data_IF_453323408325
#
_entry.id   IF_453323408325
#
_cell.length_a   1.000
_cell.length_b   1.000
_cell.length_c   1.000
_cell.angle_alpha   90.00
_cell.angle_beta   90.00
_cell.angle_gamma   90.00
#
_symmetry.space_group_name_H-M   'P 1'
#
loop_
_entity.id
_entity.type
_entity.pdbx_description
1 polymer ?
#
# COMPACT_ATOMS: atom_id res chain seq x y z
N UNK A 1 4.27 -28.43 -12.24
CA UNK A 1 5.74 -29.24 -13.11
C UNK A 1 6.88 -29.20 -12.50
N UNK A 2 7.13 -28.12 -12.50
CA UNK A 2 8.80 -27.54 -11.90
C UNK A 2 9.00 -28.31 -10.53
N UNK A 3 8.56 -27.71 -9.82
CA UNK A 3 8.60 -28.53 -8.12
C UNK A 3 8.43 -30.27 -8.00
N UNK A 4 7.72 -31.10 -9.08
CA UNK A 4 7.65 -32.37 -9.65
C UNK A 4 9.30 -32.91 -9.93
N UNK A 5 9.49 -31.75 -10.91
CA UNK A 5 11.18 -32.37 -11.17
C UNK A 5 11.81 -31.90 -10.08
N UNK A 6 11.71 -30.96 -8.68
CA UNK A 6 12.71 -31.35 -7.84
C UNK A 6 13.18 -29.67 -7.78
N UNK A 7 12.92 -28.99 -8.28
CA UNK A 7 13.59 -27.45 -8.38
C UNK A 7 12.14 -26.50 -8.70
N UNK A 8 12.21 -24.84 -8.21
CA UNK A 8 11.95 -24.10 -8.09
C UNK A 8 12.44 -22.73 -8.07
N UNK A 9 12.27 -21.51 -8.90
CA UNK A 9 12.64 -20.11 -9.49
C UNK A 9 11.69 -19.48 -8.15
N UNK A 10 12.27 -19.54 -6.73
CA UNK A 10 11.82 -18.50 -5.78
C UNK A 10 12.08 -17.35 -5.96
N UNK A 11 12.91 -17.25 -6.25
CA UNK A 11 12.96 -15.72 -6.75
C UNK A 11 13.30 -15.56 -8.21
N UNK A 12 12.02 -15.03 -8.87
CA UNK A 12 12.25 -14.81 -10.48
C UNK A 12 13.22 -13.47 -10.92
N UNK A 13 13.85 -14.15 -11.85
CA UNK A 13 14.48 -13.59 -13.06
C UNK A 13 15.89 -13.49 -11.94
N UNK A 14 15.99 -13.81 -10.55
CA UNK A 14 17.93 -15.08 -10.25
C UNK A 14 18.28 -15.92 -11.26
N UNK A 15 19.65 -15.85 -11.09
CA UNK A 15 20.72 -17.14 -12.09
C UNK A 15 20.53 -18.04 -11.58
N UNK A 16 19.78 -18.43 -10.10
CA UNK A 16 19.16 -19.61 -10.15
C UNK A 16 17.97 -20.24 -9.20
N UNK A 17 17.55 -22.07 -8.86
CA UNK A 17 16.70 -22.56 -8.77
C UNK A 17 16.73 -23.24 -7.34
N UNK A 18 15.90 -23.38 -6.54
CA UNK A 18 16.03 -23.89 -5.25
C UNK A 18 15.28 -25.26 -5.40
N UNK A 19 16.77 -26.22 -5.02
CA UNK A 19 16.74 -27.47 -5.22
C UNK A 19 15.07 -28.10 -4.17
N UNK A 20 14.06 -28.62 -4.63
CA UNK A 20 13.12 -29.41 -3.68
C UNK A 20 13.31 -31.09 -3.68
N UNK A 21 12.60 -31.90 -3.40
CA UNK A 21 12.44 -32.77 -3.64
C UNK A 21 12.09 -33.22 -4.74
N UNK A 22 12.59 -34.25 -5.88
CA UNK A 22 11.97 -34.65 -7.08
C UNK A 22 10.79 -35.60 -6.96
N UNK A 23 10.01 -36.15 -8.05
CA UNK A 23 8.70 -37.33 -7.91
C UNK A 23 9.09 -38.16 -8.43
N UNK A 24 10.07 -38.18 -9.53
CA UNK A 24 10.49 -38.99 -10.51
C UNK A 24 11.53 -39.23 -10.87
N UNK A 25 11.94 -40.76 -11.23
CA UNK A 25 12.98 -41.87 -11.34
C UNK A 25 14.40 -40.88 -12.38
N UNK A 26 13.36 -40.26 -13.33
CA UNK A 26 14.16 -39.75 -14.42
C UNK A 26 13.50 -38.40 -15.28
N UNK A 27 13.86 -37.20 -15.37
CA UNK A 27 13.00 -36.70 -16.30
C UNK A 27 14.33 -35.60 -17.31
N UNK A 28 13.93 -36.00 -18.36
CA UNK A 28 14.50 -35.22 -19.94
C UNK A 28 14.20 -33.53 -20.10
N UNK A 29 14.62 -32.88 -19.70
CA UNK A 29 14.41 -31.56 -20.63
C UNK A 29 14.99 -30.94 -21.77
N UNK A 30 14.37 -30.85 -23.00
CA UNK A 30 14.87 -30.78 -24.28
C UNK A 30 14.88 -28.85 -24.03
N UNK A 31 15.72 -28.39 -24.21
CA UNK A 31 16.26 -26.90 -24.24
C UNK A 31 16.54 -26.00 -25.66
N UNK A 32 16.13 -25.01 -25.36
CA UNK A 32 16.46 -23.97 -26.73
C UNK A 32 17.15 -24.39 -27.65
N UNK A 33 18.55 -24.11 -26.83
CA UNK A 33 19.93 -24.58 -27.40
C UNK A 33 20.12 -25.76 -28.13
N UNK A 34 19.21 -26.72 -27.95
CA UNK A 34 19.00 -27.51 -28.68
C UNK A 34 19.85 -28.93 -27.66
N UNK A 35 20.63 -28.37 -26.15
CA UNK A 35 21.21 -29.29 -24.93
C UNK A 35 19.77 -29.78 -24.45
N UNK A 36 20.21 -31.26 -23.63
CA UNK A 36 18.94 -31.84 -22.86
C UNK A 36 19.52 -32.04 -21.03
N UNK A 37 18.91 -30.90 -20.72
CA UNK A 37 18.90 -31.39 -19.29
C UNK A 37 18.17 -32.44 -18.50
N UNK A 38 19.00 -33.09 -17.32
CA UNK A 38 18.62 -34.87 -17.25
C UNK A 38 18.59 -34.79 -15.61
N UNK A 39 17.65 -35.01 -15.00
CA UNK A 39 17.15 -34.93 -13.54
C UNK A 39 17.05 -36.65 -13.16
N UNK A 40 17.69 -36.79 -12.65
CA UNK A 40 17.38 -38.45 -11.93
C UNK A 40 17.94 -38.59 -10.64
N UNK A 41 17.13 -39.67 -10.02
CA UNK A 41 17.59 -40.03 -8.64
C UNK A 41 18.09 -41.15 -8.45
N UNK A 42 18.01 -41.80 -7.33
CA UNK A 42 18.58 -43.18 -6.98
C UNK A 42 17.39 -43.40 -6.04
N UNK A 43 17.40 -44.54 -5.85
CA UNK A 43 16.50 -44.95 -4.37
C UNK A 43 15.33 -44.68 -4.24
N UNK A 44 14.68 -43.58 -4.73
CA UNK A 44 13.41 -42.74 -4.97
C UNK A 44 12.44 -43.98 -4.79
N UNK A 45 11.38 -43.44 -3.71
CA UNK A 45 10.25 -44.27 -3.22
C UNK A 45 9.08 -43.67 -2.32
N UNK A 46 8.28 -44.24 -1.92
CA UNK A 46 6.85 -43.48 -0.86
C UNK A 46 7.93 -43.18 0.47
N UNK A 47 8.81 -43.84 0.59
CA UNK A 47 9.16 -44.27 2.11
C UNK A 47 10.59 -43.01 2.01
N UNK A 48 11.43 -42.87 0.81
CA UNK A 48 12.52 -42.93 0.38
C UNK A 48 12.27 -40.86 -0.53
N UNK A 49 12.33 -39.73 0.81
CA UNK A 49 11.64 -38.50 -0.05
C UNK A 49 12.61 -38.17 0.56
N UNK A 50 14.42 -37.58 1.05
CA UNK A 50 14.78 -36.65 1.74
C UNK A 50 16.29 -36.90 0.34
N UNK A 51 16.44 -36.13 -0.14
CA UNK A 51 18.04 -36.17 -0.51
C UNK A 51 18.88 -36.05 0.47
N UNK A 52 20.14 -37.25 0.24
CA UNK A 52 21.12 -37.72 1.01
C UNK A 52 22.43 -36.93 0.60
N UNK A 53 22.47 -37.09 -0.86
CA UNK A 53 23.43 -36.49 -1.72
C UNK A 53 22.51 -36.11 -2.84
N UNK A 54 23.76 -35.17 -3.47
CA UNK A 54 23.55 -35.21 -5.52
C UNK A 54 25.22 -34.83 -5.58
N UNK A 55 25.28 -35.50 -7.24
CA UNK A 55 26.19 -34.77 -8.23
C UNK A 55 25.83 -34.12 -9.40
N UNK A 56 26.31 -33.40 -9.49
CA UNK A 56 26.23 -32.55 -10.97
C UNK A 56 27.35 -33.11 -12.15
N UNK A 57 27.26 -33.50 -13.06
CA UNK A 57 28.08 -34.12 -14.17
C UNK A 57 28.89 -35.30 -13.28
N UNK A 58 28.33 -35.93 -12.82
CA UNK A 58 29.20 -36.79 -12.14
C UNK A 58 29.88 -36.63 -10.67
N UNK A 59 30.32 -35.03 -11.01
CA UNK A 59 31.23 -34.35 -9.44
C UNK A 59 30.17 -34.78 -8.50
N UNK A 60 30.72 -34.24 -7.05
CA UNK A 60 29.78 -33.34 -5.46
C UNK A 60 28.95 -32.75 -5.71
N UNK A 61 27.78 -32.91 -5.39
CA UNK A 61 26.97 -31.28 -5.18
C UNK A 61 26.78 -30.84 -4.10
N UNK A 62 27.35 -29.52 -3.30
CA UNK A 62 26.69 -29.78 -2.32
C UNK A 62 25.73 -28.33 -2.17
N UNK A 63 25.29 -27.47 -2.72
CA UNK A 63 24.28 -26.89 -3.09
C UNK A 63 23.10 -27.30 -3.09
N UNK A 64 22.22 -26.53 -2.18
CA UNK A 64 20.52 -26.82 -2.59
C UNK A 64 20.22 -25.91 -3.46
N UNK A 65 20.75 -25.17 -4.47
CA UNK A 65 20.28 -24.71 -5.36
C UNK A 65 20.74 -24.99 -6.80
N UNK A 66 20.30 -25.18 -7.96
CA UNK A 66 21.07 -25.37 -9.49
C UNK A 66 21.43 -24.17 -9.82
N UNK A 67 22.32 -23.72 -10.67
CA UNK A 67 22.40 -22.36 -11.40
C UNK A 67 21.80 -22.53 -12.89
N UNK A 68 20.97 -21.68 -13.28
CA UNK A 68 20.29 -21.35 -14.94
C UNK A 68 21.33 -22.01 -15.54
N UNK A 69 22.70 -21.34 -15.35
CA UNK A 69 24.01 -21.72 -16.09
C UNK A 69 24.30 -23.27 -16.31
N UNK A 70 24.18 -24.39 -15.24
CA UNK A 70 24.25 -25.69 -15.45
C UNK A 70 23.42 -26.15 -16.18
N UNK A 71 21.94 -25.39 -16.08
CA UNK A 71 20.75 -25.93 -16.65
C UNK A 71 21.06 -26.16 -18.28
N UNK A 72 21.37 -24.59 -18.57
CA UNK A 72 22.07 -24.42 -20.43
C UNK A 72 22.79 -25.63 -20.63
N UNK A 73 23.79 -25.27 -19.92
CA UNK A 73 24.61 -26.60 -20.32
C UNK A 73 24.35 -27.81 -20.82
N UNK A 74 23.41 -28.50 -20.11
CA UNK A 74 22.45 -29.49 -20.00
C UNK A 74 23.21 -30.56 -19.34
N UNK A 75 23.17 -29.87 -17.63
CA UNK A 75 23.67 -30.41 -16.87
C UNK A 75 22.79 -31.54 -16.56
N UNK A 76 23.52 -32.65 -15.38
CA UNK A 76 23.00 -33.94 -15.05
C UNK A 76 23.22 -33.94 -13.91
N UNK A 77 22.12 -32.93 -13.20
CA UNK A 77 21.95 -33.55 -11.50
C UNK A 77 21.30 -34.81 -11.19
N UNK A 78 22.20 -35.86 -10.32
CA UNK A 78 21.57 -37.32 -10.04
C UNK A 78 21.49 -36.81 -8.63
N UNK A 79 20.27 -37.17 -8.05
CA UNK A 79 20.05 -36.89 -6.25
C UNK A 79 20.10 -38.34 -5.82
N UNK A 80 20.81 -38.80 -4.91
CA UNK A 80 20.74 -40.09 -4.04
C UNK A 80 19.24 -39.71 -3.09
N UNK A 81 18.66 -40.55 -2.63
CA UNK A 81 17.36 -39.92 -2.30
C UNK A 81 17.30 -41.48 -0.97
N UNK A 82 16.53 -41.27 0.17
CA UNK A 82 16.97 -41.64 1.53
C UNK A 82 15.66 -41.52 2.30
N UNK A 83 15.35 -42.23 3.43
CA UNK A 83 14.02 -41.99 4.74
C UNK A 83 14.49 -41.11 5.41
N UNK A 84 15.59 -40.52 5.28
CA UNK A 84 16.28 -39.35 6.86
C UNK A 84 16.89 -38.34 6.20
N UNK A 85 16.52 -36.93 6.30
CA UNK A 85 17.03 -35.76 6.53
C UNK A 85 18.76 -36.12 6.27
N UNK A 86 19.94 -35.51 5.47
CA UNK A 86 21.13 -35.28 5.90
C UNK A 86 21.00 -33.61 5.93
N UNK A 87 21.62 -33.68 7.58
CA UNK A 87 21.59 -32.30 7.89
C UNK A 87 22.85 -31.61 7.34
N UNK A 88 23.56 -32.20 6.97
CA UNK A 88 24.74 -31.37 6.34
C UNK A 88 25.06 -30.69 4.83
N UNK A 89 24.01 -31.80 4.11
CA UNK A 89 24.35 -31.49 2.97
C UNK A 89 23.30 -30.13 1.89
N UNK A 90 23.52 -29.39 1.56
CA UNK A 90 22.62 -27.86 1.67
C UNK A 90 22.98 -26.88 2.63
N UNK A 91 23.71 -27.06 3.62
CA UNK A 91 23.97 -26.40 4.77
C UNK A 91 24.78 -25.17 5.27
N UNK A 92 26.42 -25.41 4.58
CA UNK A 92 27.36 -24.67 3.79
C UNK A 92 27.70 -23.36 3.55
N UNK A 93 28.56 -22.85 3.84
CA UNK A 93 28.54 -21.45 3.46
C UNK A 93 28.34 -21.53 1.82
N UNK A 94 27.82 -20.78 1.12
CA UNK A 94 27.78 -20.87 -0.14
C UNK A 94 26.72 -21.87 -0.78
N UNK A 95 26.22 -22.66 -0.08
CA UNK A 95 25.45 -23.78 -0.57
C UNK A 95 23.91 -23.86 -0.28
N UNK A 96 23.57 -22.57 0.47
CA UNK A 96 22.02 -22.21 0.61
C UNK A 96 21.55 -21.31 -0.61
N UNK A 97 20.22 -20.84 -0.67
CA UNK A 97 20.26 -19.55 -1.65
C UNK A 97 20.20 -18.76 -0.78
N UNK A 98 20.78 -17.93 -1.47
CA UNK A 98 21.02 -16.68 -1.52
C UNK A 98 19.74 -15.39 -1.21
N UNK A 99 20.11 -14.97 0.28
CA UNK A 99 18.58 -14.03 0.95
C UNK A 99 19.64 -13.19 1.17
N UNK A 100 19.82 -12.00 -0.11
CA UNK A 100 20.99 -10.84 0.28
C UNK A 100 20.70 -9.70 -0.70
N UNK A 101 20.27 -8.35 -0.34
CA UNK A 101 19.61 -6.72 -0.60
C UNK A 101 21.21 -6.21 -1.19
N UNK A 102 22.09 -6.66 -2.35
CA UNK A 102 23.41 -5.70 -1.95
C UNK A 102 23.36 -4.78 -3.01
N UNK A 103 22.15 -4.87 -3.85
CA UNK A 103 22.02 -3.57 -4.68
C UNK A 103 20.85 -2.95 -4.22
N UNK A 104 20.79 -1.39 -4.86
CA UNK A 104 19.69 -0.44 -4.32
C UNK A 104 19.42 -0.36 -3.09
N UNK A 105 20.21 -0.12 -1.78
CA UNK A 105 19.72 -0.31 -0.81
C UNK A 105 18.94 1.28 -0.09
N UNK A 106 17.54 0.55 -0.49
CA UNK A 106 16.49 2.17 0.31
C UNK A 106 16.76 1.92 1.53
N UNK A 107 16.88 3.54 1.50
CA UNK A 107 16.40 4.10 2.87
C UNK A 107 15.02 4.24 3.16
N UNK A 108 14.41 3.23 4.41
CA UNK A 108 13.21 3.25 4.78
C UNK A 108 12.38 4.81 5.18
N UNK A 109 11.53 5.18 4.13
CA UNK A 109 10.67 6.77 4.67
C UNK A 109 10.42 6.91 5.94
N UNK A 110 10.46 8.26 6.79
CA UNK A 110 10.43 8.56 8.12
C UNK A 110 8.67 8.68 8.12
N UNK A 111 8.30 8.38 9.31
CA UNK A 111 6.71 8.63 9.80
C UNK A 111 6.35 9.37 10.39
N UNK A 112 5.18 10.00 10.35
CA UNK A 112 4.33 10.83 11.48
C UNK A 112 3.91 10.43 12.53
N UNK A 113 3.84 10.93 14.00
CA UNK A 113 2.78 10.18 14.86
C UNK A 113 1.63 10.67 15.33
N UNK A 114 1.05 11.80 13.91
CA UNK A 114 -0.41 12.42 13.84
C UNK A 114 -0.96 12.01 13.43
N UNK A 115 -2.21 11.48 14.66
CA UNK A 115 -3.39 10.81 14.18
C UNK A 115 -4.45 10.87 13.75
N UNK A 116 -4.55 12.87 13.37
CA UNK A 116 -5.77 13.42 12.63
C UNK A 116 -4.90 14.70 11.83
N UNK A 117 -5.48 14.60 10.81
CA UNK A 117 -5.33 15.74 10.44
C UNK A 117 -5.71 17.30 10.45
N UNK A 118 -6.61 17.23 10.90
CA UNK A 118 -7.57 18.20 11.09
C UNK A 118 -7.27 18.56 12.67
N UNK A 119 -7.29 19.97 12.76
CA UNK A 119 -7.51 20.91 13.90
C UNK A 119 -7.16 21.93 14.63
N UNK A 120 -7.68 22.28 15.57
CA UNK A 120 -8.61 23.68 15.37
C UNK A 120 -8.20 24.86 16.48
N UNK A 121 -7.11 24.51 17.69
CA UNK A 121 -5.69 25.90 17.58
C UNK A 121 -4.45 25.24 17.29
N UNK A 122 -3.84 24.18 18.20
CA UNK A 122 -2.68 24.04 17.88
C UNK A 122 -2.64 22.43 17.42
N UNK A 123 -1.30 21.94 16.51
CA UNK A 123 -1.38 20.18 16.44
C UNK A 123 0.01 20.08 17.30
N UNK A 124 0.48 19.03 17.41
CA UNK A 124 1.94 18.13 17.77
C UNK A 124 2.40 17.41 16.32
N UNK A 125 3.31 17.92 15.65
CA UNK A 125 3.69 16.52 14.71
C UNK A 125 5.39 16.19 15.41
N UNK A 126 5.29 15.34 15.23
CA UNK A 126 6.61 14.12 15.92
C UNK A 126 6.70 13.31 14.31
N UNK A 127 8.01 13.76 14.42
CA UNK A 127 8.64 12.85 12.56
C UNK A 127 9.63 11.23 13.87
N UNK A 128 9.08 10.05 12.73
CA UNK A 128 10.24 9.00 13.52
C UNK A 128 10.97 8.25 12.04
N UNK A 129 11.91 7.83 12.54
CA UNK A 129 12.25 6.95 11.74
C UNK A 129 12.62 5.33 12.12
N UNK A 130 12.53 4.28 10.80
CA UNK A 130 12.66 3.24 11.27
C UNK A 130 13.97 3.03 11.57
N UNK A 131 15.11 3.34 10.75
CA UNK A 131 16.48 3.22 10.97
C UNK A 131 17.07 4.41 11.95
N UNK A 132 17.70 3.95 12.90
CA UNK A 132 18.15 4.68 14.03
C UNK A 132 19.50 5.24 14.12
N UNK A 133 20.47 5.47 12.70
CA UNK A 133 21.21 6.17 12.17
C UNK A 133 20.59 7.02 11.26
N UNK A 134 19.62 6.83 10.58
CA UNK A 134 19.23 8.28 9.54
C UNK A 134 18.93 10.01 10.11
N UNK A 135 19.08 10.47 9.61
CA UNK A 135 19.20 11.63 10.40
C UNK A 135 17.59 12.38 9.59
N UNK A 136 16.67 12.72 10.18
CA UNK A 136 15.61 13.50 9.43
C UNK A 136 15.21 15.30 9.29
N UNK A 137 15.07 15.39 8.00
CA UNK A 137 14.91 16.38 7.63
C UNK A 137 13.68 17.24 7.12
N UNK A 138 12.67 18.31 7.67
CA UNK A 138 11.25 18.49 7.15
C UNK A 138 11.27 20.19 6.36
N UNK A 139 9.76 20.67 5.81
CA UNK A 139 10.05 21.59 4.96
C UNK A 139 8.26 21.65 5.39
N UNK A 140 8.29 23.13 5.52
CA UNK A 140 7.04 23.70 5.78
C UNK A 140 6.81 24.71 4.61
N UNK A 141 5.17 24.12 4.53
CA UNK A 141 4.58 24.84 3.49
C UNK A 141 3.09 25.28 3.86
N UNK A 142 3.03 26.23 4.12
CA UNK A 142 1.87 27.20 4.63
C UNK A 142 1.12 27.65 3.41
N UNK A 143 -0.56 27.29 3.32
CA UNK A 143 -1.51 27.65 2.43
C UNK A 143 -1.15 29.06 1.39
N UNK A 144 -0.66 28.86 0.54
CA UNK A 144 -0.94 30.01 -0.61
C UNK A 144 0.73 30.66 -0.21
N UNK A 145 1.37 29.75 0.09
CA UNK A 145 2.79 30.21 0.11
C UNK A 145 4.19 28.71 -0.32
N UNK A 146 5.62 29.70 -0.58
CA UNK A 146 6.12 29.05 -1.57
C UNK A 146 6.83 27.63 0.03
N UNK A 147 7.05 26.31 -0.53
CA UNK A 147 7.95 25.66 0.33
C UNK A 147 8.58 26.06 0.97
N UNK A 148 8.82 26.03 2.10
CA UNK A 148 10.58 26.59 3.28
C UNK A 148 11.50 25.45 2.63
N UNK A 149 12.91 25.99 2.70
CA UNK A 149 13.91 25.02 2.70
C UNK A 149 14.12 23.81 3.43
N UNK A 150 14.54 22.75 3.25
CA UNK A 150 14.17 21.45 4.09
C UNK A 150 15.52 21.45 5.21
N UNK A 151 14.94 21.56 6.37
CA UNK A 151 15.82 21.91 7.57
C UNK A 151 16.09 20.35 8.67
N UNK A 152 16.87 20.30 9.39
CA UNK A 152 16.91 19.04 10.02
C UNK A 152 15.92 18.88 11.37
N UNK A 153 15.08 17.70 11.31
CA UNK A 153 14.66 17.40 12.71
C UNK A 153 15.06 17.49 14.25
N UNK A 154 14.75 18.42 14.80
CA UNK A 154 15.49 17.32 16.26
C UNK A 154 14.57 17.55 17.31
N UNK A 155 13.60 17.79 17.09
CA UNK A 155 12.15 17.61 17.99
C UNK A 155 11.16 17.61 17.70
N UNK A 156 9.99 17.05 18.71
CA UNK A 156 8.50 17.56 17.56
C UNK A 156 8.20 19.15 17.58
N UNK A 157 7.83 19.70 16.91
CA UNK A 157 7.64 21.01 17.14
C UNK A 157 5.74 21.12 16.77
N UNK A 158 5.01 22.47 16.95
CA UNK A 158 3.70 22.66 16.71
C UNK A 158 3.21 23.30 15.52
N UNK A 159 2.39 23.40 15.04
CA UNK A 159 1.75 23.90 14.33
C UNK A 159 0.36 24.56 14.10
N UNK A 160 -0.13 26.11 14.06
CA UNK A 160 -1.13 26.55 14.47
C UNK A 160 -1.84 27.20 13.08
N UNK A 161 -1.82 26.81 12.46
CA UNK A 161 -2.26 26.89 10.70
C UNK A 161 -2.18 26.55 9.79
N UNK A 162 -2.81 26.03 8.56
CA UNK A 162 -2.79 25.25 7.35
C UNK A 162 -1.63 24.65 6.82
N UNK A 163 -0.95 23.76 6.67
CA UNK A 163 0.18 23.50 6.29
C UNK A 163 0.60 22.09 5.85
N UNK A 164 1.50 22.34 4.81
CA UNK A 164 2.07 20.69 4.26
C UNK A 164 3.41 20.62 4.58
N UNK A 165 3.69 19.74 5.95
CA UNK A 165 5.05 19.49 6.23
C UNK A 165 5.45 17.68 4.96
N UNK A 166 6.53 18.57 4.39
CA UNK A 166 7.37 17.13 4.05
C UNK A 166 8.78 16.91 4.60
N UNK A 167 8.96 15.52 4.68
CA UNK A 167 10.14 15.26 5.17
C UNK A 167 10.29 13.96 5.03
N UNK A 168 11.65 13.77 5.07
CA UNK A 168 12.62 12.55 4.39
C UNK A 168 13.64 12.71 5.47
N UNK A 169 14.54 11.01 5.48
CA UNK A 169 15.62 10.31 5.97
C UNK A 169 16.71 10.65 5.11
N UNK A 170 17.81 10.72 5.74
CA UNK A 170 19.09 10.82 5.36
C UNK A 170 20.21 9.73 5.95
N UNK A 171 21.02 9.00 5.24
CA UNK A 171 21.95 8.09 6.29
C UNK A 171 23.24 8.04 4.64
N UNK A 172 24.54 8.84 5.73
CA UNK A 172 25.55 9.12 4.46
C UNK A 172 24.82 9.55 3.34
N UNK A 173 25.18 9.07 1.92
CA UNK A 173 24.84 9.67 0.31
C UNK A 173 23.56 9.27 0.55
N UNK A 174 23.22 8.27 0.90
CA UNK A 174 21.32 7.85 0.87
C UNK A 174 20.41 8.81 1.49
N UNK A 175 19.32 8.84 0.85
CA UNK A 175 18.46 9.74 1.28
C UNK A 175 17.13 8.84 0.66
N UNK A 176 15.98 9.14 1.51
CA UNK A 176 14.51 8.25 1.08
C UNK A 176 13.80 9.23 0.48
N UNK A 177 13.00 8.82 -0.22
CA UNK A 177 11.69 9.60 -0.90
C UNK A 177 10.97 10.37 0.15
N UNK A 178 10.72 12.00 -0.28
CA UNK A 178 10.12 12.84 0.51
C UNK A 178 8.40 12.19 0.94
N UNK A 179 8.09 12.08 1.71
CA UNK A 179 6.65 11.85 2.29
C UNK A 179 6.24 13.34 2.45
N UNK A 180 4.70 13.50 2.57
CA UNK A 180 4.33 14.57 2.32
C UNK A 180 2.82 14.74 3.25
N UNK A 181 2.83 15.14 4.62
CA UNK A 181 1.42 15.51 5.32
C UNK A 181 1.05 16.59 5.38
N UNK A 182 -0.43 16.64 5.11
CA UNK A 182 -1.36 18.21 5.09
C UNK A 182 -2.09 18.09 6.42
N UNK A 183 -1.72 19.21 6.88
CA UNK A 183 -2.51 19.52 8.12
C UNK A 183 -3.20 20.94 7.90
N UNK A 184 -4.43 20.85 8.29
CA UNK A 184 -5.32 21.30 7.85
C UNK A 184 -5.85 21.92 9.09
N UNK A 185 -5.80 23.27 9.41
CA UNK A 185 -6.33 24.51 10.42
C UNK A 185 -7.67 24.78 10.32
N UNK A 186 -9.11 24.09 11.12
CA UNK A 186 -9.73 24.44 11.17
C UNK A 186 -10.64 25.32 12.21
N UNK A 187 -11.46 26.51 11.80
CA UNK A 187 -11.64 27.56 12.95
C UNK A 187 -12.39 26.61 13.83
N UNK A 188 -12.32 26.89 14.75
CA UNK A 188 -13.01 26.54 16.42
C UNK A 188 -14.31 26.82 16.40
N UNK A 189 -15.56 25.99 17.09
CA UNK A 189 -16.96 25.95 16.82
C UNK A 189 -17.98 26.18 16.11
N UNK A 190 -16.86 24.86 15.21
CA UNK A 190 -18.26 24.75 14.27
C UNK A 190 -17.92 23.09 14.26
N UNK A 191 -19.17 22.68 14.19
CA UNK A 191 -19.38 20.82 14.30
C UNK A 191 -20.08 20.81 13.77
N UNK A 192 -20.55 19.53 13.20
CA UNK A 192 -21.24 18.12 12.34
C UNK A 192 -21.88 17.15 12.47
N UNK A 193 -22.85 17.44 12.63
CA UNK A 193 -24.23 16.18 13.38
C UNK A 193 -24.36 15.01 11.89
N UNK A 194 -24.03 14.64 11.31
CA UNK A 194 -24.35 13.34 10.17
C UNK A 194 -26.03 12.68 10.85
N UNK A 195 -27.16 13.17 10.41
CA UNK A 195 -28.57 12.54 10.57
C UNK A 195 -28.55 11.27 9.64
N UNK A 196 -28.01 11.21 8.89
CA UNK A 196 -27.70 10.06 7.88
C UNK A 196 -26.25 9.12 8.22
N UNK A 197 -26.19 8.01 8.41
CA UNK A 197 -24.62 7.74 8.36
C UNK A 197 -24.29 7.05 6.84
N UNK A 198 -22.83 7.24 6.18
CA UNK A 198 -22.16 6.77 5.38
C UNK A 198 -22.26 5.47 4.86
N UNK A 199 -21.93 4.79 4.20
CA UNK A 199 -21.97 3.47 3.96
C UNK A 199 -20.15 2.99 4.93
N UNK A 200 -20.71 1.84 5.31
CA UNK A 200 -18.71 1.57 6.64
C UNK A 200 -17.82 1.70 5.34
N UNK A 201 -17.94 0.97 4.35
CA UNK A 201 -16.59 1.31 3.08
C UNK A 201 -16.30 2.32 2.93
N UNK A 202 -16.77 3.87 2.97
CA UNK A 202 -16.97 5.23 2.29
C UNK A 202 -17.49 6.19 3.25
N UNK A 203 -16.70 6.14 4.63
CA UNK A 203 -16.63 6.81 6.13
C UNK A 203 -15.66 8.15 5.67
N UNK A 204 -15.16 8.08 4.98
CA UNK A 204 -13.68 9.42 5.07
C UNK A 204 -12.96 9.59 6.26
N UNK A 205 -13.11 8.95 7.25
CA UNK A 205 -12.68 7.93 8.54
C UNK A 205 -13.47 9.14 9.34
N UNK A 206 -14.27 9.92 9.57
CA UNK A 206 -15.12 10.99 10.62
C UNK A 206 -16.26 11.58 9.76
N UNK A 207 -16.82 11.46 10.93
CA UNK A 207 -17.90 12.87 10.11
C UNK A 207 -17.54 14.15 9.90
N UNK A 208 -16.29 14.75 10.46
CA UNK A 208 -16.21 16.15 10.14
C UNK A 208 -15.43 16.03 8.61
N UNK A 209 -15.17 14.72 8.14
CA UNK A 209 -14.51 15.21 6.82
C UNK A 209 -15.55 15.93 5.92
N UNK A 210 -16.65 16.27 5.73
CA UNK A 210 -17.72 17.09 5.06
C UNK A 210 -17.52 18.51 5.27
N UNK A 211 -16.82 18.66 6.38
CA UNK A 211 -16.78 20.13 6.69
C UNK A 211 -14.82 20.38 7.17
N UNK A 212 -14.09 19.84 6.94
CA UNK A 212 -12.36 19.31 7.50
C UNK A 212 -12.12 20.55 6.26
N UNK A 213 -12.35 20.69 4.99
CA UNK A 213 -11.64 21.86 3.93
C UNK A 213 -10.74 20.87 3.22
N UNK A 214 -10.36 19.34 3.35
CA UNK A 214 -10.42 18.37 2.15
C UNK A 214 -11.02 17.96 0.99
N UNK A 215 -11.00 18.47 0.23
CA UNK A 215 -11.35 18.60 -1.06
C UNK A 215 -10.90 17.23 -1.77
N UNK A 216 -11.75 16.27 -1.83
CA UNK A 216 -11.54 14.94 -2.88
C UNK A 216 -11.10 15.27 -4.14
N UNK A 217 -10.41 14.49 -4.73
CA UNK A 217 -10.03 14.07 -5.68
C UNK A 217 -10.41 13.60 -6.82
N UNK A 218 -10.34 12.81 -7.93
CA UNK A 218 -10.53 12.03 -8.81
C UNK A 218 -10.73 10.25 -8.45
N UNK A 219 -9.45 9.52 -7.37
CA UNK A 219 -9.67 8.90 -6.69
C UNK A 219 -10.29 9.05 -5.40
N UNK A 220 -11.68 7.81 -5.45
CA UNK A 220 -12.66 7.73 -3.96
C UNK A 220 -11.98 7.35 -3.42
N UNK A 221 -10.94 6.12 -3.17
CA UNK A 221 -9.80 5.43 -2.35
C UNK A 221 -9.19 6.42 -1.34
N UNK A 222 -9.33 7.91 -2.11
CA UNK A 222 -7.80 8.39 -1.19
C UNK A 222 -8.18 8.60 0.18
N UNK A 223 -9.64 8.17 0.64
CA UNK A 223 -10.10 8.59 1.85
C UNK A 223 -10.89 9.92 2.07
N UNK A 224 -11.12 11.02 1.19
CA UNK A 224 -11.58 12.35 0.88
C UNK A 224 -12.63 12.24 0.87
N UNK A 225 -13.51 11.17 0.70
CA UNK A 225 -15.20 10.86 -0.02
C UNK A 225 -15.91 10.23 1.05
N UNK A 226 -16.93 10.83 1.60
CA UNK A 226 -18.00 10.07 2.05
C UNK A 226 -19.01 9.21 0.54
N UNK A 227 -19.51 8.23 0.99
CA UNK A 227 -20.39 7.67 0.34
C UNK A 227 -22.11 7.03 1.23
N UNK A 228 -22.74 7.57 0.12
CA UNK A 228 -24.21 7.48 0.18
C UNK A 228 -24.86 6.34 -0.46
N UNK A 229 -25.70 5.55 0.07
CA UNK A 229 -26.42 4.42 -1.29
C UNK A 229 -27.44 4.26 -0.81
N UNK A 230 -28.30 4.65 -1.52
CA UNK A 230 -29.94 4.55 -1.29
C UNK A 230 -30.50 5.05 -0.11
N UNK A 231 -30.35 6.35 0.52
CA UNK A 231 -30.15 6.63 1.26
C UNK A 231 -29.83 8.50 1.16
N UNK A 232 -30.45 9.46 1.56
CA UNK A 232 -29.92 10.93 1.24
C UNK A 232 -29.32 10.95 2.19
N UNK A 233 -28.05 11.91 1.98
CA UNK A 233 -26.98 12.76 2.72
C UNK A 233 -27.96 13.83 3.47
N UNK A 234 -28.13 13.59 4.41
CA UNK A 234 -28.44 14.85 5.99
C UNK A 234 -27.06 14.81 6.46
N UNK A 235 -27.19 16.37 6.74
CA UNK A 235 -26.43 16.82 7.95
C UNK A 235 -26.39 18.24 8.53
N UNK A 236 -26.38 18.22 9.64
CA UNK A 236 -27.01 19.55 10.01
C UNK A 236 -25.10 20.20 10.66
N UNK A 237 -24.78 21.35 10.18
CA UNK A 237 -23.23 22.22 10.36
C UNK A 237 -23.39 23.15 11.42
N UNK A 238 -23.43 23.04 12.54
CA UNK A 238 -23.49 24.23 13.51
C UNK A 238 -22.20 25.19 13.34
N UNK A 239 -22.65 26.44 13.35
CA UNK A 239 -21.67 27.58 13.59
C UNK A 239 -21.06 28.13 14.38
N UNK A 240 -21.60 27.53 15.75
CA UNK A 240 -21.60 28.04 17.25
C UNK A 240 -21.43 29.03 17.14
N UNK A 241 -21.63 30.36 16.52
CA UNK A 241 -22.57 31.44 16.67
C UNK A 241 -23.50 31.81 15.06
N UNK A 242 -24.32 32.80 15.60
CA UNK A 242 -24.99 33.35 14.33
C UNK A 242 -23.94 34.19 13.42
N UNK A 243 -23.87 33.86 12.23
CA UNK A 243 -23.06 34.06 11.38
C UNK A 243 -23.69 34.34 9.83
N UNK A 244 -23.56 35.61 8.90
CA UNK A 244 -23.86 35.78 7.85
C UNK A 244 -23.51 34.68 6.82
N UNK A 245 -24.23 33.91 5.83
CA UNK A 245 -23.76 33.57 5.04
C UNK A 245 -23.90 33.28 3.32
N UNK A 246 -22.88 33.63 2.86
CA UNK A 246 -23.19 34.09 1.25
C UNK A 246 -23.26 33.22 0.56
N UNK A 247 -22.60 32.49 0.33
CA UNK A 247 -22.76 30.91 -0.57
C UNK A 247 -22.62 29.69 0.22
N UNK A 248 -23.30 28.45 -0.17
CA UNK A 248 -22.76 27.22 -0.33
C UNK A 248 -22.11 26.43 -1.60
N UNK A 249 -21.15 25.54 -1.36
CA UNK A 249 -21.00 25.00 -2.22
C UNK A 249 -20.52 23.05 -1.54
N UNK A 250 -21.03 22.10 -2.61
CA UNK A 250 -20.57 21.30 -2.41
C UNK A 250 -19.77 20.56 -3.33
N UNK A 251 -18.58 19.31 -3.32
CA UNK A 251 -18.08 18.95 -4.20
C UNK A 251 -18.71 17.50 -4.26
N UNK A 252 -18.70 16.61 -5.92
CA UNK A 252 -19.40 15.78 -5.88
C UNK A 252 -18.71 14.69 -6.77
N UNK A 253 -18.15 13.57 -6.62
CA UNK A 253 -17.96 12.23 -8.25
C UNK A 253 -18.35 11.98 -8.39
N UNK A 254 -18.31 11.72 -9.59
CA UNK A 254 -18.85 11.56 -10.37
C UNK A 254 -17.99 10.33 -11.49
N UNK A 255 -18.11 8.67 -10.97
CA UNK A 255 -17.74 7.96 -11.87
C UNK A 255 -18.68 6.74 -12.09
N UNK A 256 -19.16 6.53 -13.38
CA UNK A 256 -20.01 5.93 -13.68
C UNK A 256 -19.23 4.41 -13.95
N UNK A 257 -18.24 3.98 -14.21
CA UNK A 257 -17.42 2.80 -14.07
C UNK A 257 -17.64 2.15 -12.82
N UNK A 258 -17.70 2.94 -11.98
CA UNK A 258 -17.61 2.35 -10.08
C UNK A 258 -19.17 2.57 -9.89
N UNK A 259 -19.87 3.13 -10.48
CA UNK A 259 -21.80 3.24 -9.85
C UNK A 259 -21.95 4.17 -9.49
N UNK A 260 -20.74 5.08 -9.25
CA UNK A 260 -20.91 6.55 -8.03
C UNK A 260 -21.28 7.63 -9.52
N UNK A 261 -22.72 8.28 -9.04
CA UNK A 261 -23.58 8.95 -9.86
C UNK A 261 -23.74 10.25 -8.99
N UNK A 262 -23.63 11.58 -9.79
CA UNK A 262 -23.82 12.82 -9.11
C UNK A 262 -25.44 12.84 -8.26
N UNK A 263 -25.67 13.47 -7.44
CA UNK A 263 -26.81 13.56 -6.63
C UNK A 263 -27.92 13.98 -7.41
N UNK A 264 -28.99 13.54 -7.25
CA UNK A 264 -30.27 13.65 -8.39
C UNK A 264 -30.77 15.55 -7.72
N UNK A 265 -30.36 15.88 -6.66
CA UNK A 265 -30.59 17.18 -5.92
C UNK A 265 -30.12 17.52 -5.39
N UNK A 266 -29.98 18.72 -4.43
CA UNK A 266 -28.75 19.26 -3.61
C UNK A 266 -30.04 20.36 -2.74
N UNK A 267 -30.19 20.41 -1.59
CA UNK A 267 -31.10 21.83 -1.03
C UNK A 267 -30.24 21.86 0.60
N UNK A 268 -30.45 23.28 0.56
CA UNK A 268 -29.54 24.06 1.37
C UNK A 268 -30.91 24.65 2.30
N UNK A 269 -30.58 24.71 3.83
CA UNK A 269 -31.51 25.05 5.10
C UNK A 269 -30.74 25.90 5.71
N UNK A 270 -31.21 26.69 6.67
CA UNK A 270 -30.97 27.45 7.56
C UNK A 270 -31.47 27.33 8.70
N UNK A 271 -30.89 27.58 9.77
CA UNK A 271 -31.93 27.94 10.92
C UNK A 271 -31.28 28.68 11.72
N UNK A 272 -31.74 29.46 12.83
CA UNK A 272 -30.85 30.26 14.39
C UNK A 272 -31.28 29.62 15.09
N UNK A 273 -32.23 28.73 15.44
CA UNK A 273 -32.51 28.16 16.96
C UNK A 273 -32.49 26.65 16.57
N UNK A 274 -31.78 26.18 15.65
CA UNK A 274 -31.43 24.69 15.47
C UNK A 274 -32.96 23.74 15.15
N UNK A 275 -33.93 23.96 15.24
CA UNK A 275 -35.59 23.53 15.45
C UNK A 275 -36.18 24.17 13.99
N UNK A 276 -35.85 24.92 13.07
CA UNK A 276 -37.16 25.80 12.35
C UNK A 276 -36.11 25.67 11.33
N UNK A 277 -36.36 25.46 10.15
CA UNK A 277 -35.34 25.44 9.50
C UNK A 277 -35.89 26.10 8.02
N UNK A 278 -35.63 27.14 7.45
CA UNK A 278 -35.96 27.94 6.39
C UNK A 278 -34.91 27.21 4.93
N UNK A 279 -35.59 27.17 3.53
CA UNK A 279 -34.79 26.59 2.34
C UNK A 279 -34.15 27.81 1.92
N UNK A 280 -33.19 27.74 1.78
CA UNK A 280 -32.33 28.96 0.91
C UNK A 280 -31.82 28.64 -0.63
N UNK A 281 -31.57 27.59 -0.90
CA UNK A 281 -30.89 26.93 -2.22
C UNK A 281 -30.93 25.50 -2.37
N UNK A 282 -30.75 25.04 -3.92
CA UNK A 282 -30.98 24.10 -4.19
C UNK A 282 -30.83 23.82 -5.73
N UNK A 283 -30.35 22.44 -5.80
CA UNK A 283 -30.25 22.49 -7.15
C UNK A 283 -30.72 20.72 -7.84
N UNK A 284 -31.43 20.64 -8.71
CA UNK A 284 -31.96 19.39 -9.15
C UNK A 284 -31.61 19.25 -10.49
N UNK A 285 -31.04 17.51 -10.74
CA UNK A 285 -30.58 17.52 -12.14
C UNK A 285 -31.65 16.94 -12.90
N UNK A 286 -31.80 17.49 -14.36
CA UNK A 286 -32.89 17.37 -15.29
C UNK A 286 -33.25 15.94 -15.40
N UNK A 287 -31.79 15.03 -15.32
CA UNK A 287 -32.24 13.86 -16.44
C UNK A 287 -31.71 12.21 -15.02
N UNK A 288 -32.76 11.55 -14.92
CA UNK A 288 -32.89 10.29 -14.33
C UNK A 288 -32.34 9.33 -14.99
N UNK A 289 -30.93 9.27 -14.74
CA UNK A 289 -29.74 8.00 -15.71
C UNK A 289 -29.83 6.93 -14.44
N UNK A 290 -31.22 6.60 -14.14
CA UNK A 290 -31.39 5.14 -13.65
C UNK A 290 -32.11 4.40 -14.39
N UNK A 291 -31.33 3.49 -14.72
CA UNK A 291 -32.28 2.58 -15.62
C UNK A 291 -33.18 1.61 -15.16
N UNK A 292 -34.67 1.92 -14.93
CA UNK A 292 -35.52 1.78 -14.22
C UNK A 292 -35.80 0.52 -13.88
N UNK A 293 -34.92 -0.80 -14.63
CA UNK A 293 -34.63 -2.34 -14.76
C UNK A 293 -33.66 -2.82 -14.31
N UNK A 294 -33.56 -3.44 -13.61
CA UNK A 294 -32.29 -4.71 -13.12
C UNK A 294 -33.07 -4.72 -11.75
N UNK A 295 -34.01 -5.87 -11.97
CA UNK A 295 -34.70 -7.09 -11.08
C UNK A 295 -33.45 -7.97 -11.45
N UNK A 296 -32.44 -8.59 -10.24
CA UNK A 296 -31.86 -10.16 -10.06
C UNK A 296 -32.34 -10.44 -8.76
#
# INVERSE_FOLDING_TARGET
>A
MLSALGFYPVTPAADYYVIGSPLVDEARLRLENGRTFVIKTENLSPQNKYIRSARLNGKPYLASVLRHADIMAGGEPVFEMGDRPNKQWGTGPGNTPLARIDEHLILPNPYSDVKKRVFESQIRVGLYRPDAEARLFYSLQKKGRKPQAFRPYAKPFTVDETVTVRFYARKGHMQSKSEGLQLIRFPEGRDIRLLTRPGSQYTAGSDSALIDGILGGDDFHNGAWQGYQQVDLQAVIDRGKPTTVSWFSAHFLQNIYSWIFMPLYVEYYVSLDGKHDTRKSGWSHPERFYPENVVS
#
